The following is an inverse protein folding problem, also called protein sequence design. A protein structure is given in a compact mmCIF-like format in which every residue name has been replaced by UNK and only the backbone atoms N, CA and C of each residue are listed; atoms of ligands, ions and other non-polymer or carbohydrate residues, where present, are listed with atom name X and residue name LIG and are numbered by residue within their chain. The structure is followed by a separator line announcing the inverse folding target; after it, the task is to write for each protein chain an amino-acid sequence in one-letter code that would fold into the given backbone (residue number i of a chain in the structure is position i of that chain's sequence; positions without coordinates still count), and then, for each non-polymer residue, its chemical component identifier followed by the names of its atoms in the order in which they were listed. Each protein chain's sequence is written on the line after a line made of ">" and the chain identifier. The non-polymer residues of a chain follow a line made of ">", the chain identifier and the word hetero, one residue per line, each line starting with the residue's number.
data_IF_545437118895
#
_entry.id   IF_545437118895
#
_cell.length_a   1.000
_cell.length_b   1.000
_cell.length_c   1.000
_cell.angle_alpha   90.00
_cell.angle_beta   90.00
_cell.angle_gamma   90.00
#
_symmetry.space_group_name_H-M   'P 1'
#
loop_
_entity.id
_entity.type
_entity.pdbx_description
1 polymer ?
#
# COMPACT_ATOMS: atom_id res chain seq x y z
N UNK A 1 4.86 -36.39 -26.02
CA UNK A 1 5.26 -35.26 -25.23
C UNK A 1 5.69 -35.26 -24.01
N UNK A 2 7.09 -35.44 -23.87
CA UNK A 2 7.56 -35.23 -22.56
C UNK A 2 7.11 -34.10 -21.49
N UNK A 3 6.85 -34.43 -20.29
CA UNK A 3 6.64 -33.09 -19.26
C UNK A 3 7.12 -32.41 -19.20
N UNK A 4 7.47 -31.10 -18.75
CA UNK A 4 8.37 -30.71 -18.65
C UNK A 4 8.33 -29.75 -17.40
N UNK A 5 9.11 -29.63 -16.23
CA UNK A 5 8.45 -28.46 -15.06
C UNK A 5 8.85 -27.54 -15.77
N UNK A 6 8.00 -26.13 -15.57
CA UNK A 6 8.29 -25.18 -15.55
C UNK A 6 8.47 -24.35 -14.44
N UNK A 7 7.95 -24.41 -13.40
CA UNK A 7 7.88 -23.47 -12.09
C UNK A 7 6.99 -24.10 -10.90
N UNK A 8 7.11 -23.35 -9.78
CA UNK A 8 6.19 -22.69 -8.82
C UNK A 8 5.26 -21.23 -9.60
N UNK A 9 4.24 -21.49 -9.39
CA UNK A 9 3.62 -20.79 -9.94
C UNK A 9 2.32 -20.09 -8.82
N UNK A 10 1.88 -18.71 -8.63
CA UNK A 10 0.74 -17.81 -7.64
C UNK A 10 -0.22 -17.99 -8.43
N UNK A 11 -1.34 -18.95 -7.92
CA UNK A 11 -2.61 -18.53 -8.71
C UNK A 11 -3.50 -17.74 -8.13
N UNK A 12 -4.27 -16.29 -8.59
CA UNK A 12 -4.46 -15.41 -8.14
C UNK A 12 -6.01 -15.00 -9.15
N UNK A 13 -6.76 -14.41 -8.19
CA UNK A 13 -8.40 -13.79 -8.84
C UNK A 13 -7.81 -12.35 -9.54
N UNK A 14 -8.60 -12.40 -10.30
CA UNK A 14 -7.76 -10.41 -10.91
C UNK A 14 -8.86 -9.89 -10.37
N UNK A 15 -8.53 -8.87 -9.90
CA UNK A 15 -9.12 -7.73 -9.86
C UNK A 15 -10.40 -6.94 -10.83
N UNK A 16 -11.45 -7.74 -10.25
CA UNK A 16 -12.82 -7.16 -11.50
C UNK A 16 -13.88 -7.02 -10.47
N UNK A 17 -15.11 -6.48 -11.24
CA UNK A 17 -16.70 -6.61 -10.68
C UNK A 17 -17.00 -7.98 -10.26
N UNK A 18 -18.03 -8.10 -9.59
CA UNK A 18 -18.59 -9.64 -9.63
C UNK A 18 -19.31 -9.83 -8.34
N UNK A 19 -20.06 -10.63 -8.08
CA UNK A 19 -20.71 -11.01 -7.17
C UNK A 19 -19.66 -11.60 -5.74
N UNK A 20 -18.87 -12.40 -6.57
CA UNK A 20 -17.87 -13.35 -5.40
C UNK A 20 -16.91 -12.27 -5.28
N UNK A 21 -16.26 -11.02 -6.03
CA UNK A 21 -15.39 -10.30 -6.05
C UNK A 21 -15.52 -8.87 -5.06
N UNK A 22 -15.43 -8.13 -6.14
CA UNK A 22 -16.12 -6.38 -5.93
C UNK A 22 -17.69 -6.46 -5.92
N UNK A 23 -18.36 -6.37 -5.62
CA UNK A 23 -20.11 -6.48 -5.82
C UNK A 23 -20.60 -5.41 -5.91
N UNK A 24 -20.60 -4.01 -7.24
CA UNK A 24 -21.04 -3.49 -7.03
C UNK A 24 -21.93 -3.40 -8.34
N UNK A 25 -23.04 -2.21 -8.48
CA UNK A 25 -23.81 -2.70 -9.85
C UNK A 25 -23.09 -2.39 -11.28
N UNK A 26 -23.74 -2.70 -12.21
CA UNK A 26 -23.27 -2.87 -13.35
C UNK A 26 -23.24 -1.97 -14.40
N UNK A 27 -22.38 -1.30 -14.60
CA UNK A 27 -22.16 -0.20 -15.53
C UNK A 27 -22.92 0.02 -17.44
N UNK A 28 -23.79 0.48 -17.26
CA UNK A 28 -24.86 0.41 -18.68
C UNK A 28 -24.80 1.30 -19.70
N UNK A 29 -24.26 1.17 -20.83
CA UNK A 29 -23.86 2.01 -21.92
C UNK A 29 -24.16 2.99 -21.51
N UNK A 30 -25.57 3.52 -21.46
CA UNK A 30 -26.46 4.62 -21.30
C UNK A 30 -26.39 5.90 -20.15
N UNK A 31 -25.99 4.62 -19.22
CA UNK A 31 -25.76 5.84 -17.78
C UNK A 31 -24.16 6.43 -17.46
N UNK A 32 -24.46 7.70 -17.43
CA UNK A 32 -23.32 8.43 -16.88
C UNK A 32 -23.31 8.23 -15.20
N UNK A 33 -24.06 8.30 -14.63
CA UNK A 33 -23.20 7.80 -13.22
C UNK A 33 -23.57 6.61 -13.11
N UNK A 34 -22.37 5.47 -12.48
CA UNK A 34 -21.82 4.40 -12.26
C UNK A 34 -21.41 4.30 -11.53
N UNK A 35 -21.08 2.97 -10.97
CA UNK A 35 -20.29 2.33 -9.75
C UNK A 35 -19.00 2.13 -10.79
N UNK A 36 -17.77 2.04 -10.53
CA UNK A 36 -16.57 1.98 -10.57
C UNK A 36 -15.38 1.76 -10.35
N UNK A 37 -14.33 1.08 -10.25
CA UNK A 37 -13.28 0.38 -9.69
C UNK A 37 -12.00 1.27 -10.41
N UNK A 38 -11.17 1.89 -9.66
CA UNK A 38 -9.68 2.55 -9.79
C UNK A 38 -8.97 2.05 -9.65
N UNK A 39 -7.35 2.44 -10.31
CA UNK A 39 -6.27 1.86 -9.98
C UNK A 39 -4.96 3.44 -9.66
N UNK A 40 -4.95 3.08 -8.96
CA UNK A 40 -3.52 4.59 -8.35
C UNK A 40 -2.51 3.16 -9.30
N UNK A 41 -1.36 3.95 -9.78
CA UNK A 41 -0.44 3.23 -10.30
C UNK A 41 0.30 3.89 -11.42
N UNK A 42 1.35 3.69 -11.99
CA UNK A 42 2.05 4.48 -13.03
C UNK A 42 1.25 4.69 -14.00
N UNK A 43 1.46 5.16 -15.46
CA UNK A 43 0.78 5.48 -16.16
C UNK A 43 0.65 3.96 -17.27
N UNK A 44 -0.93 4.01 -17.92
CA UNK A 44 -0.52 2.97 -18.44
C UNK A 44 -1.45 3.49 -20.15
N UNK A 45 -1.09 3.16 -21.02
CA UNK A 45 -1.59 3.32 -22.42
C UNK A 45 -3.08 2.46 -22.49
N UNK A 46 -2.87 1.24 -22.03
CA UNK A 46 -4.13 0.51 -21.89
C UNK A 46 -5.19 0.83 -21.09
N UNK A 47 -5.25 1.45 -19.89
CA UNK A 47 -6.00 1.79 -19.45
C UNK A 47 -6.64 3.32 -19.59
N UNK A 48 -7.86 3.90 -19.28
CA UNK A 48 -8.51 5.16 -19.36
C UNK A 48 -7.98 6.09 -18.14
N UNK A 49 -6.93 6.78 -18.32
CA UNK A 49 -6.35 7.49 -17.27
C UNK A 49 -6.65 9.23 -16.60
N UNK A 50 -7.22 9.46 -15.46
CA UNK A 50 -8.10 10.53 -15.11
C UNK A 50 -6.89 10.87 -14.91
N UNK A 51 -6.73 12.46 -15.02
CA UNK A 51 -6.51 14.25 -14.64
C UNK A 51 -6.84 14.21 -13.65
N UNK A 52 -7.02 14.29 -12.09
CA UNK A 52 -7.39 14.12 -11.17
C UNK A 52 -7.03 15.15 -10.21
N UNK A 53 -7.92 16.08 -9.22
CA UNK A 53 -7.51 17.19 -8.87
C UNK A 53 -6.25 17.13 -8.10
N UNK A 54 -6.19 15.93 -7.52
CA UNK A 54 -4.93 15.74 -6.75
C UNK A 54 -3.81 15.51 -6.91
N UNK A 55 -3.51 15.05 -8.16
CA UNK A 55 -2.61 14.84 -9.50
C UNK A 55 -2.13 16.79 -10.01
N UNK A 56 -3.22 17.21 -10.52
CA UNK A 56 -3.63 18.56 -10.80
C UNK A 56 -2.80 19.50 -9.36
N UNK A 57 -2.83 19.31 -8.84
CA UNK A 57 -2.45 20.21 -7.51
C UNK A 57 -1.18 19.81 -6.59
N UNK A 58 -0.22 18.57 -6.96
CA UNK A 58 0.90 18.23 -6.65
C UNK A 58 0.64 17.03 -5.23
N UNK A 59 -0.87 16.48 -4.80
CA UNK A 59 -0.98 16.13 -4.00
C UNK A 59 -0.45 14.51 -3.94
N UNK A 60 0.26 13.98 -5.27
CA UNK A 60 0.67 12.78 -5.35
C UNK A 60 1.78 13.19 -6.24
N UNK A 61 3.12 11.83 -6.35
CA UNK A 61 3.98 12.14 -7.57
C UNK A 61 3.30 11.90 -8.69
N UNK A 62 4.54 12.51 -9.61
CA UNK A 62 4.06 12.82 -10.32
C UNK A 62 4.03 11.39 -11.95
N UNK A 63 4.51 10.34 -11.20
CA UNK A 63 4.47 8.87 -12.27
C UNK A 63 3.19 8.21 -11.54
N UNK A 64 2.24 8.54 -10.71
CA UNK A 64 0.57 8.10 -10.12
C UNK A 64 -0.29 8.86 -10.39
N UNK A 65 -0.49 8.01 -11.16
CA UNK A 65 -1.99 7.72 -12.08
C UNK A 65 -3.29 7.67 -11.02
N UNK A 66 -4.52 7.73 -11.56
CA UNK A 66 -5.80 7.13 -11.54
C UNK A 66 -6.40 6.44 -12.74
N UNK A 67 -6.10 5.56 -13.07
CA UNK A 67 -6.45 4.29 -14.19
C UNK A 67 -7.41 3.65 -13.98
N UNK A 68 -9.18 4.29 -14.66
CA UNK A 68 -10.61 3.39 -14.67
C UNK A 68 -9.96 2.21 -15.12
N UNK A 69 -10.22 1.10 -14.16
CA UNK A 69 -10.38 0.07 -14.43
C UNK A 69 -11.72 -0.75 -14.65
N UNK A 70 -12.69 -0.70 -14.16
CA UNK A 70 -14.49 -0.45 -14.65
C UNK A 70 -14.82 0.47 -14.16
N UNK A 71 -15.51 1.07 -15.28
CA UNK A 71 -16.28 0.11 -16.61
C UNK A 71 -15.30 -0.17 -17.26
N UNK A 72 -15.50 -1.13 -18.18
CA UNK A 72 -14.42 -1.69 -19.79
C UNK A 72 -14.67 -0.12 -19.89
N UNK A 73 -13.44 -0.19 -20.89
CA UNK A 73 -13.15 1.24 -22.13
C UNK A 73 -14.06 1.14 -23.03
N UNK A 74 -14.85 -0.01 -23.26
CA UNK A 74 -16.20 -0.24 -24.24
C UNK A 74 -16.92 0.21 -23.52
N UNK A 75 -17.38 0.36 -22.55
CA UNK A 75 -18.48 1.03 -21.67
C UNK A 75 -18.52 1.88 -21.48
N UNK A 76 -17.11 2.72 -21.34
CA UNK A 76 -17.35 4.06 -21.15
C UNK A 76 -17.41 5.10 -21.83
N UNK A 77 -18.10 6.51 -21.81
CA UNK A 77 -18.73 7.73 -22.59
C UNK A 77 -17.71 8.56 -22.05
N UNK A 78 -17.53 9.75 -23.12
CA UNK A 78 -16.53 11.15 -22.28
C UNK A 78 -17.15 11.44 -21.38
N UNK A 79 -18.68 11.42 -21.21
CA UNK A 79 -19.38 11.67 -19.70
C UNK A 79 -19.23 10.98 -18.79
N UNK A 80 -19.08 9.84 -19.06
CA UNK A 80 -18.93 8.39 -17.97
C UNK A 80 -17.22 8.98 -17.03
N UNK A 81 -16.50 9.02 -18.21
CA UNK A 81 -15.16 9.69 -17.61
C UNK A 81 -15.07 10.43 -17.22
N UNK A 82 -15.89 11.92 -17.74
CA UNK A 82 -15.37 13.25 -16.88
C UNK A 82 -16.65 12.90 -15.90
N UNK A 83 -17.61 12.38 -15.49
CA UNK A 83 -18.48 12.00 -13.63
C UNK A 83 -17.32 11.56 -13.08
N UNK A 84 -16.64 10.44 -13.21
CA UNK A 84 -15.38 9.40 -12.63
C UNK A 84 -14.65 10.16 -12.02
N UNK A 85 -14.01 11.42 -12.73
CA UNK A 85 -12.91 12.30 -12.50
C UNK A 85 -13.25 13.17 -11.60
N UNK A 86 -14.04 13.57 -11.78
CA UNK A 86 -15.29 15.12 -11.25
C UNK A 86 -15.14 14.36 -9.75
N UNK A 87 -16.36 12.79 -9.73
CA UNK A 87 -16.22 12.43 -8.81
C UNK A 87 -15.29 11.83 -7.82
N UNK A 88 -13.87 11.40 -8.26
CA UNK A 88 -13.08 11.09 -7.48
C UNK A 88 -11.74 12.67 -6.97
N UNK A 89 -11.87 13.38 -8.12
CA UNK A 89 -11.14 14.40 -7.41
C UNK A 89 -12.02 15.31 -6.96
N UNK A 90 -13.32 15.22 -6.38
CA UNK A 90 -14.29 15.45 -5.19
C UNK A 90 -13.75 15.13 -3.58
N UNK A 91 -13.87 14.18 -3.95
CA UNK A 91 -13.40 13.43 -2.45
C UNK A 91 -11.91 13.36 -2.34
N UNK A 92 -10.98 13.62 -2.81
CA UNK A 92 -9.35 14.16 -2.87
C UNK A 92 -9.09 15.80 -2.60
N UNK A 93 -10.09 16.30 -2.93
CA UNK A 93 -10.52 17.69 -2.47
C UNK A 93 -10.91 18.04 -0.85
N UNK A 94 -11.13 16.96 -0.82
CA UNK A 94 -11.72 16.88 0.61
C UNK A 94 -10.89 16.40 1.85
N UNK A 95 -10.33 15.43 1.54
CA UNK A 95 -9.22 14.34 2.26
C UNK A 95 -8.01 15.24 2.07
N UNK A 96 -7.59 16.05 1.40
CA UNK A 96 -6.11 16.76 1.14
C UNK A 96 -6.40 18.45 1.10
N UNK A 97 -7.70 18.81 1.89
CA UNK A 97 -8.28 19.92 2.41
C UNK A 97 -7.66 20.47 4.09
N UNK A 98 -7.19 21.87 3.84
CA UNK A 98 -6.37 22.48 4.85
C UNK A 98 -7.40 23.25 5.78
N UNK A 99 -8.74 23.33 5.34
CA UNK A 99 -9.88 23.84 6.26
C UNK A 99 -10.28 22.08 6.85
N UNK A 100 -9.72 22.11 8.40
CA UNK A 100 -9.98 21.16 8.92
C UNK A 100 -11.54 21.00 9.22
N UNK A 101 -12.72 21.90 9.12
CA UNK A 101 -13.99 21.45 8.48
C UNK A 101 -14.23 20.36 7.80
N UNK A 102 -13.78 20.87 6.81
CA UNK A 102 -14.05 20.04 5.30
C UNK A 102 -13.27 18.77 5.52
N UNK A 103 -11.80 18.90 5.82
CA UNK A 103 -11.33 17.63 6.11
C UNK A 103 -11.72 16.60 6.70
N UNK A 104 -12.16 16.89 8.13
CA UNK A 104 -13.10 16.40 9.26
C UNK A 104 -14.29 15.33 8.66
N UNK A 105 -15.06 15.89 7.76
CA UNK A 105 -15.97 15.60 6.61
C UNK A 105 -15.77 14.45 5.90
N UNK A 106 -14.60 13.91 5.75
CA UNK A 106 -14.29 12.72 4.87
C UNK A 106 -14.80 11.37 5.03
N UNK A 107 -15.61 11.11 5.96
CA UNK A 107 -16.21 9.75 6.83
C UNK A 107 -17.32 9.67 5.74
N UNK A 108 -17.81 10.82 5.59
CA UNK A 108 -19.29 11.32 4.51
C UNK A 108 -18.67 10.62 2.98
N UNK A 109 -17.06 10.36 2.55
CA UNK A 109 -17.22 10.52 1.10
C UNK A 109 -16.01 9.12 0.97
N UNK A 110 -15.55 8.76 1.99
CA UNK A 110 -14.80 7.14 2.15
C UNK A 110 -15.23 6.32 3.17
N UNK A 111 -15.40 5.04 2.89
CA UNK A 111 -15.32 3.97 4.06
C UNK A 111 -14.23 3.71 4.53
N UNK A 112 -14.19 4.52 5.82
CA UNK A 112 -13.13 4.63 6.99
C UNK A 112 -12.19 3.75 7.38
N UNK A 113 -13.66 2.03 7.41
CA UNK A 113 -13.17 1.33 8.05
C UNK A 113 -12.52 0.20 6.93
N UNK A 114 -12.64 0.15 5.61
CA UNK A 114 -12.16 -0.14 4.53
C UNK A 114 -10.35 0.37 4.01
N UNK A 115 -10.37 1.57 5.08
CA UNK A 115 -8.81 2.47 4.77
C UNK A 115 -8.20 1.98 5.69
N UNK A 116 -8.61 1.61 6.82
CA UNK A 116 -8.20 0.92 8.31
C UNK A 116 -7.68 -0.45 8.48
N UNK A 117 -8.28 -1.19 7.32
CA UNK A 117 -7.97 -2.62 7.31
C UNK A 117 -6.91 -2.68 5.97
N UNK A 118 -7.01 -1.93 4.82
CA UNK A 118 -6.30 -1.73 4.04
C UNK A 118 -4.61 -1.22 4.27
N UNK A 119 -4.75 -0.28 5.20
CA UNK A 119 -3.33 0.31 6.15
C UNK A 119 -2.87 -0.82 7.17
N UNK A 120 -3.58 -1.60 7.94
CA UNK A 120 -3.20 -2.26 8.90
C UNK A 120 -2.94 -3.84 8.08
N UNK A 121 -3.12 -4.43 7.13
CA UNK A 121 -2.42 -5.14 6.47
C UNK A 121 -1.21 -4.84 5.36
N UNK A 122 -1.36 -3.99 4.95
CA UNK A 122 0.06 -3.69 3.97
C UNK A 122 0.97 -3.31 4.99
N UNK A 123 0.73 -2.31 6.49
CA UNK A 123 1.91 -1.82 6.89
C UNK A 123 2.49 -3.29 7.80
N UNK A 124 1.71 -4.41 8.10
CA UNK A 124 2.12 -5.83 8.73
C UNK A 124 2.47 -6.44 7.73
N UNK A 125 2.12 -6.47 6.74
CA UNK A 125 3.31 -7.24 5.45
C UNK A 125 4.34 -5.85 5.23
N UNK A 126 4.67 -5.26 5.39
CA UNK A 126 5.50 -3.99 5.22
C UNK A 126 5.17 -3.97 3.52
N UNK A 127 4.29 -3.80 2.33
CA UNK A 127 4.15 -3.69 1.02
C UNK A 127 4.54 -2.62 0.40
N UNK A 128 5.29 -2.28 0.57
CA UNK A 128 5.91 -1.22 -0.48
C UNK A 128 5.28 -0.41 -1.43
N UNK A 129 4.69 -0.72 -2.36
CA UNK A 129 4.32 -0.44 -3.05
C UNK A 129 2.47 0.35 -3.11
N UNK A 130 2.29 -0.30 -1.97
CA UNK A 130 1.29 -0.06 -1.46
C UNK A 130 0.44 1.20 -0.71
N UNK A 131 -0.74 1.88 -1.62
CA UNK A 131 -0.86 3.10 -1.49
C UNK A 131 -0.71 3.99 -2.22
N UNK A 132 0.55 3.35 -3.61
CA UNK A 132 1.22 4.55 -4.49
C UNK A 132 1.32 3.90 -5.48
N UNK A 133 1.14 2.68 -5.12
CA UNK A 133 1.14 1.81 -6.94
C UNK A 133 0.41 0.64 -6.68
N UNK A 134 -0.09 0.06 -7.83
CA UNK A 134 -0.67 -1.35 -7.29
C UNK A 134 -1.65 -1.03 -6.54
N UNK A 135 -2.53 -0.04 -6.47
CA UNK A 135 -3.88 0.44 -5.17
C UNK A 135 -4.70 0.28 -5.98
N UNK A 136 -6.13 -0.67 -5.44
CA UNK A 136 -7.05 -0.45 -6.04
C UNK A 136 -8.09 0.27 -4.96
N UNK A 137 -9.38 1.17 -5.81
CA UNK A 137 -10.10 1.57 -4.99
C UNK A 137 -11.35 1.49 -5.76
N UNK A 138 -12.71 1.39 -5.37
CA UNK A 138 -13.76 1.32 -5.79
C UNK A 138 -15.14 1.96 -4.99
N UNK A 139 -15.97 2.20 -5.93
CA UNK A 139 -16.98 2.98 -5.08
C UNK A 139 -18.29 2.57 -6.17
N UNK A 140 -19.40 1.68 -5.29
CA UNK A 140 -21.06 1.99 -5.48
C UNK A 140 -21.17 3.53 -5.88
N UNK A 141 -22.67 3.45 -7.22
CA UNK A 141 -23.01 4.60 -7.26
C UNK A 141 -23.86 5.28 -5.76
N UNK A 142 -23.67 6.34 -5.58
CA UNK A 142 -24.10 7.21 -4.65
C UNK A 142 -23.93 6.97 -3.11
N UNK A 143 -22.71 5.55 -3.18
CA UNK A 143 -22.04 5.22 -1.95
C UNK A 143 -20.83 5.65 -1.67
N UNK A 144 -19.80 5.24 -0.60
CA UNK A 144 -18.52 5.35 -0.42
C UNK A 144 -17.58 5.02 -0.95
N UNK A 145 -16.14 5.84 -1.36
CA UNK A 145 -15.39 5.43 -1.55
C UNK A 145 -14.74 4.06 -0.84
N UNK A 146 -14.32 2.78 -1.05
CA UNK A 146 -13.73 1.64 -0.75
C UNK A 146 -12.31 1.47 -1.48
N UNK A 147 -11.27 1.28 -0.42
CA UNK A 147 -10.19 1.17 -0.73
C UNK A 147 -9.79 -0.66 -1.00
N UNK A 148 -9.09 -1.09 -1.75
CA UNK A 148 -8.80 -2.19 -2.09
C UNK A 148 -10.16 -3.45 -3.01
N UNK A 149 -9.42 -4.26 -3.23
CA UNK A 149 -8.49 -5.96 -1.94
C UNK A 149 -7.02 -4.90 -2.56
N UNK A 150 -6.54 -5.72 -1.74
CA UNK A 150 -5.00 -6.05 -1.57
C UNK A 150 -4.19 -6.74 -3.02
N UNK A 151 -3.27 -6.13 -3.32
CA UNK A 151 -2.61 -6.33 -4.68
C UNK A 151 -1.07 -6.94 -4.32
N UNK A 152 -0.39 -7.36 -4.83
CA UNK A 152 0.80 -7.06 -5.34
C UNK A 152 2.03 -7.24 -4.28
N UNK A 153 2.38 -8.03 -3.70
CA UNK A 153 2.77 -8.25 -2.21
C UNK A 153 4.57 -8.85 -2.87
N UNK A 154 4.61 -8.95 -4.02
CA UNK A 154 5.74 -9.17 -4.61
C UNK A 154 7.36 -8.75 -3.24
N UNK A 155 6.96 -7.49 -3.31
CA UNK A 155 8.17 -6.57 -2.42
C UNK A 155 7.85 -6.22 -1.10
N UNK A 156 7.16 -7.16 -0.15
CA UNK A 156 6.73 -7.60 0.97
C UNK A 156 7.52 -8.07 1.77
N UNK A 157 7.29 -7.85 2.41
CA UNK A 157 8.43 -8.23 3.89
C UNK A 157 9.91 -7.55 3.76
N UNK A 158 10.35 -7.05 3.41
CA UNK A 158 12.01 -6.30 2.95
C UNK A 158 12.08 -7.20 2.16
N UNK A 159 11.59 -7.52 1.21
CA UNK A 159 11.99 -7.79 -0.38
C UNK A 159 11.35 -6.59 -1.54
N UNK A 160 12.52 -5.69 -1.55
CA UNK A 160 11.93 -4.60 -1.88
C UNK A 160 13.97 -4.28 -3.08
N UNK A 161 13.95 -3.66 -4.02
CA UNK A 161 14.85 -3.21 -4.92
C UNK A 161 15.50 -1.83 -4.78
N UNK A 162 15.00 -1.25 -3.86
CA UNK A 162 15.53 0.09 -4.12
C UNK A 162 15.92 0.58 -2.37
N UNK A 163 14.93 0.30 -1.43
CA UNK A 163 15.46 0.47 -0.25
C UNK A 163 14.64 0.10 0.68
N UNK A 164 15.54 -0.51 1.90
CA UNK A 164 14.71 -1.20 2.90
C UNK A 164 13.99 -0.56 3.98
N UNK A 165 12.54 -1.45 4.15
CA UNK A 165 11.93 -1.17 4.78
C UNK A 165 12.05 -0.91 6.16
N UNK A 166 12.22 0.23 7.14
CA UNK A 166 12.66 -0.36 8.59
C UNK A 166 11.56 -0.55 9.39
N UNK A 167 11.60 -1.81 9.49
CA UNK A 167 10.52 -2.51 10.92
C UNK A 167 9.85 -2.26 11.76
N UNK A 168 11.06 -0.90 12.06
CA UNK A 168 10.37 0.15 13.61
C UNK A 168 9.95 1.37 13.09
N UNK A 169 9.56 1.11 11.51
CA UNK A 169 8.32 2.62 11.34
C UNK A 169 7.47 2.44 10.73
N UNK A 170 6.67 2.91 10.47
CA UNK A 170 5.43 2.97 9.39
C UNK A 170 5.24 3.64 8.53
N UNK A 171 5.35 2.55 7.37
CA UNK A 171 5.58 3.04 6.11
C UNK A 171 4.06 3.75 5.55
N UNK A 172 3.04 3.16 5.83
CA UNK A 172 1.82 3.69 5.45
C UNK A 172 1.45 5.26 5.52
N UNK A 173 2.26 5.26 6.82
CA UNK A 173 2.05 7.02 7.33
C UNK A 173 2.25 8.15 6.16
N UNK A 174 3.52 7.39 5.54
CA UNK A 174 3.98 8.58 4.51
C UNK A 174 3.61 8.51 2.93
N UNK A 175 2.12 7.40 2.52
CA UNK A 175 1.57 7.23 1.41
C UNK A 175 0.72 8.47 1.16
N UNK A 176 0.37 8.95 0.21
CA UNK A 176 -0.64 10.26 -0.08
C UNK A 176 -1.56 10.26 0.77
N UNK A 177 -2.50 9.61 0.89
CA UNK A 177 -3.95 9.30 1.12
C UNK A 177 -4.00 9.24 2.78
N UNK A 178 -3.14 8.14 3.18
CA UNK A 178 -2.92 7.35 4.68
C UNK A 178 -2.30 8.54 5.34
N UNK A 179 -0.93 9.57 4.76
CA UNK A 179 -0.36 10.79 5.33
C UNK A 179 -1.39 11.99 5.84
N UNK A 180 -2.53 12.29 5.09
CA UNK A 180 -3.65 12.99 5.85
C UNK A 180 -4.28 12.34 6.81
N UNK A 181 -4.85 11.03 6.40
CA UNK A 181 -5.61 10.09 7.24
C UNK A 181 -5.36 10.15 8.55
N UNK A 182 -3.89 9.83 8.92
CA UNK A 182 -2.77 9.88 10.06
C UNK A 182 -2.57 10.97 10.89
N UNK A 183 -3.59 12.22 10.40
CA UNK A 183 -3.52 13.38 10.68
C UNK A 183 -4.65 13.54 11.70
N UNK A 184 -5.46 13.01 11.48
CA UNK A 184 -6.76 12.98 11.97
C UNK A 184 -7.11 11.47 13.10
N UNK A 185 -6.91 12.36 14.77
CA UNK A 185 -6.91 11.40 15.95
C UNK A 185 -8.10 10.42 15.60
N UNK A 186 -9.29 10.19 15.17
CA UNK A 186 -10.03 9.74 15.17
C UNK A 186 -10.30 8.21 14.10
N UNK A 187 -8.89 8.58 13.24
CA UNK A 187 -8.71 7.20 12.29
C UNK A 187 -7.87 6.67 13.27
N UNK A 188 -6.50 6.97 14.05
CA UNK A 188 -5.81 6.60 14.24
C UNK A 188 -6.64 5.75 15.21
N UNK A 189 -7.36 6.16 16.57
CA UNK A 189 -7.73 5.66 17.21
C UNK A 189 -8.48 4.11 16.83
N UNK A 190 -8.86 4.11 15.64
CA UNK A 190 -9.51 3.47 14.44
C UNK A 190 -8.27 2.17 14.25
N UNK A 191 -7.18 2.48 14.04
CA UNK A 191 -6.24 2.17 13.40
C UNK A 191 -5.56 1.02 14.88
N UNK A 192 -5.49 2.10 15.66
CA UNK A 192 -4.81 1.46 17.14
C UNK A 192 -6.18 0.29 17.56
N UNK A 193 -7.31 0.43 17.85
CA UNK A 193 -8.56 -0.59 17.89
C UNK A 193 -8.35 -2.10 17.27
N UNK A 194 -9.03 -1.39 15.63
CA UNK A 194 -8.53 -2.28 14.72
C UNK A 194 -6.95 -3.26 14.91
N UNK A 195 -6.10 -2.86 14.91
CA UNK A 195 -4.89 -3.49 14.96
C UNK A 195 -4.73 -4.77 16.21
N UNK A 196 -5.04 -4.21 17.50
CA UNK A 196 -5.26 -4.88 18.83
C UNK A 196 -5.70 -6.18 18.69
N UNK A 197 -7.23 -5.66 17.69
CA UNK A 197 -8.08 -6.94 17.74
C UNK A 197 -7.43 -7.91 16.71
N UNK A 198 -6.41 -7.40 15.64
CA UNK A 198 -6.29 -8.20 14.56
C UNK A 198 -4.66 -9.23 15.31
N UNK A 199 -4.22 -8.55 16.31
CA UNK A 199 -3.17 -9.03 16.64
C UNK A 199 -3.44 -10.32 16.98
N UNK A 200 -4.63 -10.21 18.51
CA UNK A 200 -5.15 -11.20 19.23
C UNK A 200 -6.00 -12.28 18.23
N UNK A 201 -6.10 -12.11 16.72
CA UNK A 201 -6.96 -13.19 15.89
C UNK A 201 -5.70 -13.60 14.87
N UNK A 202 -6.38 -13.01 13.85
CA UNK A 202 -5.89 -13.37 12.64
C UNK A 202 -4.84 -13.02 12.02
N UNK A 203 -3.79 -11.68 13.34
CA UNK A 203 -2.91 -11.17 12.48
C UNK A 203 -1.67 -12.21 13.98
N UNK A 204 -2.24 -13.02 15.01
CA UNK A 204 -1.50 -13.15 15.99
C UNK A 204 -0.46 -14.04 15.25
N UNK A 205 1.11 -14.12 16.13
CA UNK A 205 1.91 -14.95 15.40
C UNK A 205 2.03 -16.48 15.15
N UNK A 206 1.31 -16.81 15.94
CA UNK A 206 0.39 -18.12 15.85
C UNK A 206 -0.01 -18.42 14.74
N UNK A 207 -1.38 -18.04 14.24
CA UNK A 207 -1.76 -17.99 13.21
C UNK A 207 -1.19 -17.62 11.72
N UNK A 208 -0.47 -16.48 11.38
CA UNK A 208 0.12 -15.99 10.97
C UNK A 208 1.21 -17.24 10.50
N UNK A 209 2.29 -17.29 11.79
CA UNK A 209 3.51 -18.70 11.20
C UNK A 209 2.21 -20.36 11.32
N UNK A 210 1.36 -20.45 11.80
CA UNK A 210 0.60 -21.95 11.11
C UNK A 210 0.64 -21.61 9.82
N UNK A 211 -0.11 -20.70 9.25
CA UNK A 211 -0.23 -20.57 7.59
C UNK A 211 1.51 -20.32 6.53
N UNK A 212 2.21 -20.04 7.29
CA UNK A 212 3.89 -20.05 6.71
C UNK A 212 4.16 -21.75 6.64
N UNK A 213 4.01 -22.50 7.75
CA UNK A 213 4.32 -23.70 8.12
C UNK A 213 3.50 -24.62 6.81
N UNK A 214 2.17 -24.75 7.28
CA UNK A 214 0.93 -25.18 6.14
C UNK A 214 2.02 -25.31 4.89
N UNK A 215 2.03 -23.79 4.01
CA UNK A 215 2.59 -23.49 2.60
C UNK A 215 3.83 -23.93 2.55
N UNK A 216 4.68 -24.47 3.63
CA UNK A 216 6.24 -24.46 3.05
C UNK A 216 5.80 -26.39 3.39
N UNK A 217 5.38 -26.39 4.04
CA UNK A 217 4.61 -28.36 3.82
C UNK A 217 4.56 -28.74 3.03
N UNK A 218 3.58 -27.89 2.32
CA UNK A 218 2.85 -28.33 1.04
C UNK A 218 3.98 -28.48 -0.13
N UNK A 219 4.84 -27.18 -0.23
CA UNK A 219 5.63 -27.03 -1.44
C UNK A 219 6.73 -27.90 -1.04
N UNK A 220 7.12 -28.69 -0.22
CA UNK A 220 8.30 -29.18 0.41
C UNK A 220 8.51 -29.82 -1.06
N UNK A 221 8.25 -30.21 -1.64
CA UNK A 221 8.61 -31.45 -3.12
C UNK A 221 8.29 -30.23 -4.23
N UNK A 222 7.84 -29.47 -4.11
CA UNK A 222 7.61 -28.35 -5.44
C UNK A 222 8.95 -27.86 -5.16
N UNK A 223 9.31 -27.05 -3.95
CA UNK A 223 10.73 -26.20 -3.75
C UNK A 223 11.65 -26.81 -4.26
N UNK A 224 12.28 -28.22 -3.69
CA UNK A 224 13.48 -29.15 -4.24
C UNK A 224 13.20 -28.84 -6.13
N UNK A 225 12.24 -29.39 -6.64
CA UNK A 225 12.01 -28.77 -8.21
C UNK A 225 12.35 -27.69 -8.84
N UNK A 226 11.98 -26.45 -7.63
CA UNK A 226 11.86 -25.09 -7.82
C UNK A 226 13.76 -24.79 -7.98
N UNK A 227 14.18 -25.41 -6.86
CA UNK A 227 15.49 -25.39 -6.73
C UNK A 227 16.77 -25.83 -8.15
N UNK A 228 16.08 -27.21 -8.77
CA UNK A 228 16.92 -27.88 -9.43
C UNK A 228 17.07 -27.17 -10.83
N UNK A 229 15.59 -26.35 -11.18
CA UNK A 229 15.43 -25.46 -12.20
C UNK A 229 15.88 -24.20 -12.12
N UNK A 230 16.00 -23.52 -11.10
CA UNK A 230 16.52 -22.46 -11.04
C UNK A 230 17.83 -21.92 -10.15
N UNK A 231 17.96 -22.99 -9.65
CA UNK A 231 19.65 -22.61 -8.59
C UNK A 231 21.00 -21.76 -9.19
N UNK A 232 20.41 -21.73 -10.74
CA UNK A 232 22.29 -20.98 -11.36
C UNK A 232 21.40 -19.34 -11.20
N UNK A 233 20.07 -18.96 -11.72
CA UNK A 233 19.47 -17.60 -11.33
C UNK A 233 19.49 -17.39 -9.81
N UNK A 234 19.58 -18.16 -8.82
CA UNK A 234 19.33 -18.08 -7.42
C UNK A 234 21.02 -17.30 -6.90
N UNK A 235 21.59 -18.51 -7.38
CA UNK A 235 23.67 -18.18 -7.33
C UNK A 235 23.84 -17.31 -8.06
N UNK A 236 23.40 -16.43 -9.07
CA UNK A 236 23.97 -15.27 -9.61
C UNK A 236 23.54 -13.95 -9.05
N UNK A 237 24.62 -13.60 -8.17
CA UNK A 237 24.64 -12.07 -7.77
C UNK A 237 24.30 -11.13 -8.45
N UNK A 238 24.86 -11.17 -9.82
CA UNK A 238 24.90 -10.00 -10.90
C UNK A 238 23.55 -9.54 -11.68
N UNK A 239 22.61 -10.73 -10.84
CA UNK A 239 21.19 -10.70 -11.79
C UNK A 239 20.38 -9.83 -10.88
N UNK A 240 21.29 -10.01 -9.33
CA UNK A 240 19.88 -9.05 -8.21
C UNK A 240 20.89 -7.57 -8.60
N UNK A 241 19.27 -7.39 -7.93
CA UNK A 241 19.93 -5.36 -8.53
C UNK A 241 20.77 -4.96 -7.80
N UNK A 242 21.92 -4.30 -8.43
CA UNK A 242 23.30 -3.87 -7.78
C UNK A 242 22.90 -3.26 -6.69
N UNK A 243 21.69 -2.82 -6.24
CA UNK A 243 21.13 -1.81 -4.94
C UNK A 243 21.07 -2.80 -4.29
N UNK A 244 20.91 -4.48 -4.23
CA UNK A 244 20.78 -5.27 -3.12
C UNK A 244 21.83 -5.21 -2.25
N UNK A 245 22.62 -4.60 -2.27
CA UNK A 245 24.06 -4.95 -1.10
C UNK A 245 23.72 -4.57 -0.20
N UNK A 246 22.41 -3.64 0.50
CA UNK A 246 22.08 -3.44 2.04
C UNK A 246 21.19 -4.18 2.26
N UNK A 247 20.60 -5.08 1.39
CA UNK A 247 19.88 -6.24 2.05
C UNK A 247 20.55 -8.18 2.82
N UNK A 248 22.04 -7.18 2.30
CA UNK A 248 22.71 -8.49 2.60
C UNK A 248 23.28 -9.09 4.42
N UNK A 249 22.92 -8.00 4.52
CA UNK A 249 22.79 -8.59 6.10
C UNK A 249 22.39 -7.37 6.95
N UNK A 250 20.43 -7.42 6.92
CA UNK A 250 19.85 -6.36 7.65
C UNK A 250 19.78 -7.13 9.33
N UNK A 251 20.43 -6.22 10.43
CA UNK A 251 20.18 -6.38 11.41
C UNK A 251 18.94 -5.78 11.77
N UNK A 252 17.91 -6.54 12.69
CA UNK A 252 16.74 -7.01 13.52
C UNK A 252 16.84 -7.30 14.71
N UNK A 253 16.75 -6.72 16.01
CA UNK A 253 16.84 -7.01 17.19
C UNK A 253 18.19 -7.59 17.26
N UNK A 254 19.25 -7.17 16.73
CA UNK A 254 20.68 -7.93 17.19
C UNK A 254 20.63 -9.36 16.46
N UNK A 255 19.67 -9.45 15.36
CA UNK A 255 19.94 -10.79 14.51
C UNK A 255 20.24 -10.08 12.85
N UNK A 256 20.95 -10.43 12.71
CA UNK A 256 21.83 -9.93 11.38
C UNK A 256 20.78 -11.71 10.08
N UNK A 257 20.21 -10.64 9.09
CA UNK A 257 19.33 -11.07 8.06
C UNK A 257 20.23 -11.53 6.61
N UNK A 258 20.71 -12.30 6.88
CA UNK A 258 21.02 -12.40 5.00
C UNK A 258 19.93 -12.58 4.19
N UNK A 259 19.77 -11.52 2.84
CA UNK A 259 19.26 -11.67 2.10
C UNK A 259 19.73 -12.56 0.64
N UNK A 260 20.84 -13.01 0.44
CA UNK A 260 21.36 -13.29 -0.20
C UNK A 260 21.00 -14.79 -0.13
N UNK A 261 20.75 -15.50 0.98
CA UNK A 261 20.91 -16.37 1.57
C UNK A 261 20.30 -17.57 0.16
N UNK A 262 20.79 -18.62 -0.32
CA UNK A 262 20.72 -20.04 -1.14
C UNK A 262 19.58 -20.83 -0.59
N UNK A 263 19.26 -20.59 0.92
CA UNK A 263 18.19 -22.15 2.19
C UNK A 263 17.47 -21.08 2.34
N UNK A 264 15.92 -22.18 1.59
CA UNK A 264 15.14 -22.41 1.27
C UNK A 264 14.41 -21.58 2.94
N UNK A 265 15.20 -22.37 3.79
CA UNK A 265 14.22 -22.67 5.07
C UNK A 265 14.89 -21.36 5.75
N UNK A 266 16.16 -20.35 5.55
CA UNK A 266 16.84 -19.42 6.02
C UNK A 266 15.67 -18.53 5.56
N UNK A 267 15.51 -18.51 4.52
CA UNK A 267 14.60 -17.01 3.93
C UNK A 267 13.05 -17.53 4.91
N UNK A 268 12.87 -18.78 4.56
CA UNK A 268 11.19 -18.63 5.96
C UNK A 268 11.31 -18.08 7.40
N UNK A 269 12.58 -18.24 7.69
CA UNK A 269 13.34 -17.71 8.89
C UNK A 269 13.36 -16.24 9.26
N UNK A 270 14.07 -15.74 7.83
CA UNK A 270 13.86 -14.32 7.43
C UNK A 270 12.40 -13.65 7.41
N UNK A 271 11.22 -14.15 6.91
CA UNK A 271 10.28 -14.05 6.91
C UNK A 271 9.44 -13.93 7.96
N UNK A 272 9.41 -14.77 8.85
CA UNK A 272 9.07 -15.25 10.35
C UNK A 272 9.50 -13.92 11.45
N UNK A 273 10.79 -13.81 11.49
CA UNK A 273 11.28 -12.74 11.96
C UNK A 273 11.21 -11.29 11.35
N UNK A 274 11.24 -11.22 10.12
CA UNK A 274 10.40 -9.71 9.98
C UNK A 274 9.00 -9.17 10.32
N UNK A 275 8.18 -10.46 10.37
CA UNK A 275 6.60 -10.47 10.80
C UNK A 275 6.72 -10.20 12.39
N UNK A 276 7.20 -11.10 13.23
CA UNK A 276 7.50 -11.12 14.43
C UNK A 276 7.89 -9.80 15.17
N UNK A 277 8.69 -9.29 14.51
CA UNK A 277 9.63 -7.83 14.83
C UNK A 277 8.99 -6.78 14.58
N UNK A 278 8.13 -6.67 13.06
CA UNK A 278 7.31 -5.22 12.66
C UNK A 278 6.10 -5.39 13.04
N UNK A 279 5.20 -6.82 13.50
CA UNK A 279 4.56 -7.12 14.14
C UNK A 279 4.41 -6.11 15.42
N UNK A 280 5.06 -6.19 16.44
CA UNK A 280 5.13 -5.85 17.68
C UNK A 280 5.30 -4.05 17.60
N UNK A 281 6.55 -3.68 16.80
CA UNK A 281 6.82 -2.23 16.63
C UNK A 281 5.67 -1.67 16.38
N UNK A 282 4.59 -1.84 15.00
CA UNK A 282 3.17 -1.40 14.51
C UNK A 282 2.25 -0.69 15.89
N UNK A 283 2.17 -1.78 16.69
CA UNK A 283 1.47 -1.30 18.27
C UNK A 283 2.06 -0.24 18.71
N UNK A 284 3.47 -0.20 18.80
CA UNK A 284 4.25 1.06 19.44
C UNK A 284 3.94 2.35 18.99
N UNK A 285 4.24 1.82 17.57
CA UNK A 285 4.29 3.50 16.69
C UNK A 285 3.17 3.57 16.45
N UNK A 286 2.09 2.58 16.30
CA UNK A 286 0.22 3.60 16.09
C UNK A 286 -0.15 4.91 17.62
N UNK A 287 1.01 3.99 18.66
CA UNK A 287 0.81 4.61 20.07
C UNK A 287 1.32 6.01 20.18
N UNK A 288 2.51 6.11 19.10
CA UNK A 288 2.80 7.67 19.53
C UNK A 288 2.48 8.51 18.56
N UNK A 289 1.88 8.13 17.54
CA UNK A 289 0.76 8.98 16.57
C UNK A 289 -0.23 9.31 17.39
N UNK A 290 -0.72 8.92 18.06
CA UNK A 290 -1.63 9.48 18.98
C UNK A 290 -1.00 10.58 20.09
N UNK A 291 0.12 10.50 20.10
CA UNK A 291 0.50 11.56 21.22
C UNK A 291 0.70 13.36 20.56
N UNK A 292 -0.28 13.51 21.71
CA UNK A 292 -0.28 15.14 21.46
C UNK A 292 0.65 16.48 20.97
N UNK A 293 1.93 16.12 21.48
CA UNK A 293 3.12 16.87 20.96
C UNK A 293 3.93 15.98 19.77
N UNK A 294 3.25 15.75 19.25
CA UNK A 294 3.89 15.12 17.66
C UNK A 294 3.22 15.89 16.45
N UNK A 295 1.86 15.91 16.65
CA UNK A 295 1.22 16.36 16.01
C UNK A 295 1.06 17.80 16.13
N UNK A 296 1.38 18.72 16.91
CA UNK A 296 1.57 20.65 16.69
C UNK A 296 3.28 20.30 15.79
N UNK A 297 4.25 19.42 15.83
CA UNK A 297 5.73 19.83 15.68
C UNK A 297 5.52 19.61 13.98
N UNK A 298 4.26 19.26 13.21
CA UNK A 298 4.30 18.93 12.08
C UNK A 298 3.60 20.49 11.37
N UNK A 299 3.37 21.20 12.46
CA UNK A 299 2.51 23.00 12.26
C UNK A 299 4.08 23.23 12.56
N UNK A 300 4.71 23.13 13.13
CA UNK A 300 5.69 24.22 13.62
C UNK A 300 7.09 24.40 12.65
N UNK A 301 7.08 22.81 11.87
CA UNK A 301 8.22 22.97 11.13
C UNK A 301 7.90 23.77 10.15
N UNK A 302 6.31 23.78 9.49
CA UNK A 302 6.18 24.85 8.27
C UNK A 302 6.24 26.09 8.95
N UNK A 303 5.81 26.53 9.78
CA UNK A 303 6.37 28.09 10.67
C UNK A 303 7.24 28.42 10.49
N UNK A 304 8.52 26.68 11.07
CA UNK A 304 9.82 27.30 11.07
C UNK A 304 10.29 27.54 9.58
N UNK A 305 9.72 26.94 8.73
CA UNK A 305 10.28 27.30 7.14
C UNK A 305 10.64 28.02 7.03
N UNK A 306 8.88 28.70 7.19
CA UNK A 306 8.25 30.21 6.80
C UNK A 306 9.06 31.41 7.59
N UNK A 307 9.62 31.51 8.62
CA UNK A 307 10.64 32.50 9.48
C UNK A 307 11.66 31.84 8.89
N UNK A 308 12.67 31.06 8.53
CA UNK A 308 14.09 30.85 8.40
C UNK A 308 13.90 31.81 6.83
N UNK A 309 12.91 31.39 5.72
CA UNK A 309 12.77 32.06 4.53
C UNK A 309 12.20 33.58 4.90
N UNK A 310 11.83 33.77 5.74
CA UNK A 310 11.39 35.98 6.09
C UNK A 310 12.88 35.91 6.39
N UNK A 311 13.71 35.48 6.98
CA UNK A 311 14.74 36.04 7.86
C UNK A 311 16.08 36.11 6.76
N UNK A 312 15.67 34.99 5.84
CA UNK A 312 17.00 35.09 4.97
C UNK A 312 16.94 35.92 3.71
N UNK A 313 15.08 36.68 3.36
CA UNK A 313 15.26 37.72 2.34
C UNK A 313 15.41 39.10 3.44
N UNK A 314 15.61 39.40 4.72
CA UNK A 314 16.46 40.46 5.30
C UNK A 314 17.58 40.70 5.51
N UNK A 315 18.55 39.85 5.21
CA UNK A 315 19.87 39.46 5.27
C UNK A 315 20.86 39.50 3.43
N UNK A 316 20.45 40.35 2.82
CA UNK A 316 20.88 40.41 1.55
C UNK A 316 21.42 42.14 1.84
N UNK A 317 22.97 42.09 1.93
CA UNK A 317 23.26 43.66 2.09
C UNK A 317 23.49 44.40 1.06
N UNK A 318 22.60 45.48 0.86
CA UNK A 318 22.77 46.60 -0.27
C UNK A 318 24.05 46.97 -0.76
#
# INVERSE_FOLDING_TARGET
>A
GTLKYQGVYLLTESIARGKNRIDIDEAKKKNVYTSYIVRRDRYNLYDVMLDTWGRKNGMCPDDQWIGIKYPSKKKLSNSTIEYISRDFSNIEKVIYSDDKNVFNSYNRYINSDSFVDYFIINEFFGNYDSGEHSTYMWKQTGGKLNIGPVWDFDQAMNNVFSEEQNPYTLAMTEKPIFKQLTSDRAFIDKLIARYAYLRNNTLSEEHVFSIIDEAQAHLKNAQQREWFRWAADYMDNSRQNPHNYYLDNYELDGITLDRFNTDYNQEIYTIKTYLSIHGRNIATELKKLHDPAKMDSKSSDITALILIIVLLMFITPS
#
